data_IF_218128877236
#
_entry.id   IF_218128877236
#
_cell.length_a   1.000
_cell.length_b   1.000
_cell.length_c   1.000
_cell.angle_alpha   90.00
_cell.angle_beta   90.00
_cell.angle_gamma   90.00
#
_symmetry.space_group_name_H-M   'P 1'
#
loop_
_entity.id
_entity.type
_entity.pdbx_description
1 polymer ?
#
# COMPACT_ATOMS: atom_id res chain seq x y z
N UNK A 1 -20.12 -2.31 15.22
CA UNK A 1 -19.13 -2.99 14.56
C UNK A 1 -18.58 -2.40 13.41
N UNK A 2 -17.13 -2.15 13.17
CA UNK A 2 -16.55 -1.69 11.87
C UNK A 2 -17.31 -2.58 11.16
N UNK A 3 -17.57 -2.30 9.44
CA UNK A 3 -17.82 -2.96 8.52
C UNK A 3 -16.07 -3.67 8.17
N UNK A 4 -16.42 -4.93 7.73
CA UNK A 4 -14.95 -5.70 7.72
C UNK A 4 -14.76 -5.51 6.00
N UNK A 5 -13.33 -4.32 6.73
CA UNK A 5 -13.32 -3.98 5.03
C UNK A 5 -12.39 -4.99 4.28
N UNK A 6 -13.05 -5.57 3.43
CA UNK A 6 -12.48 -6.49 2.78
C UNK A 6 -11.33 -5.99 1.22
N UNK A 7 -9.65 -6.31 1.53
CA UNK A 7 -8.98 -5.49 1.05
C UNK A 7 -8.41 -6.82 0.47
N UNK A 8 -8.29 -6.76 -1.42
CA UNK A 8 -7.86 -7.25 -2.56
C UNK A 8 -6.46 -6.65 -2.50
N UNK A 9 -5.35 -7.91 -2.30
CA UNK A 9 -3.87 -7.82 -2.68
C UNK A 9 -3.59 -8.13 -4.09
N UNK A 10 -2.15 -7.72 -4.44
CA UNK A 10 -2.00 -8.32 -5.57
C UNK A 10 -1.02 -9.87 -5.30
N UNK A 11 -0.59 -9.68 -4.07
CA UNK A 11 0.25 -10.72 -3.38
C UNK A 11 0.47 -12.59 -4.20
N UNK A 12 -1.04 -12.85 -3.86
CA UNK A 12 -1.60 -14.00 -4.22
C UNK A 12 -1.32 -14.35 -6.10
N UNK A 13 -1.79 -13.21 -6.83
CA UNK A 13 -1.30 -13.25 -8.08
C UNK A 13 -0.17 -13.15 -8.47
N UNK A 14 0.73 -12.07 -7.70
CA UNK A 14 2.09 -12.48 -8.48
C UNK A 14 2.90 -13.30 -8.13
N UNK A 15 2.79 -14.36 -6.62
CA UNK A 15 3.06 -15.73 -6.47
C UNK A 15 2.62 -16.81 -6.81
N UNK A 16 1.26 -16.84 -7.30
CA UNK A 16 0.37 -17.51 -8.54
C UNK A 16 1.28 -17.50 -9.84
N UNK A 17 1.76 -16.01 -10.17
CA UNK A 17 2.65 -16.17 -11.95
C UNK A 17 4.12 -16.50 -11.98
N UNK A 18 4.36 -16.06 -10.59
CA UNK A 18 5.99 -16.47 -10.21
C UNK A 18 6.14 -17.20 -9.51
N UNK A 19 5.87 -18.63 -9.31
CA UNK A 19 5.74 -19.61 -8.61
C UNK A 19 7.11 -20.33 -8.41
N UNK A 20 8.17 -19.55 -8.40
CA UNK A 20 9.97 -19.56 -8.26
C UNK A 20 10.42 -20.06 -6.87
N UNK A 21 10.65 -21.31 -6.22
CA UNK A 21 10.78 -21.86 -5.02
C UNK A 21 9.53 -22.32 -4.44
N UNK A 22 8.45 -22.36 -4.86
CA UNK A 22 7.66 -23.78 -5.29
C UNK A 22 7.53 -24.76 -5.85
N UNK A 23 8.74 -25.38 -5.37
CA UNK A 23 9.17 -26.48 -5.71
C UNK A 23 9.56 -28.06 -5.27
N UNK A 24 8.62 -27.75 -4.21
CA UNK A 24 8.74 -29.13 -2.90
C UNK A 24 6.84 -29.18 -2.28
N UNK A 25 6.24 -30.30 -2.33
CA UNK A 25 4.63 -30.14 -1.97
C UNK A 25 4.65 -29.50 -0.34
N UNK A 26 5.45 -29.56 0.02
CA UNK A 26 5.62 -28.68 1.48
C UNK A 26 5.30 -26.87 0.78
N UNK A 27 5.83 -26.34 0.32
CA UNK A 27 5.87 -24.98 0.54
C UNK A 27 4.80 -24.40 -0.82
N UNK A 28 4.40 -25.73 -1.43
CA UNK A 28 3.42 -25.54 -2.41
C UNK A 28 1.74 -25.64 -1.85
N UNK A 29 1.80 -26.70 -0.92
CA UNK A 29 0.62 -26.66 0.39
C UNK A 29 0.09 -25.39 1.03
N UNK A 30 1.75 -24.92 1.51
CA UNK A 30 1.48 -23.87 2.56
C UNK A 30 1.29 -22.87 1.32
N UNK A 31 1.61 -22.13 -0.01
CA UNK A 31 0.84 -21.40 -0.66
C UNK A 31 -0.24 -21.38 -0.96
N UNK A 32 -0.61 -22.49 -1.43
CA UNK A 32 -2.30 -22.69 -1.65
C UNK A 32 -3.24 -21.75 -0.67
N UNK A 33 -2.91 -22.62 0.31
CA UNK A 33 -3.44 -22.23 2.16
C UNK A 33 -3.47 -20.81 1.69
N UNK A 34 -2.32 -20.24 1.92
CA UNK A 34 -2.33 -18.72 1.72
C UNK A 34 -3.08 -18.44 1.31
N UNK A 35 -2.85 -18.51 -0.17
CA UNK A 35 -4.00 -17.94 -1.20
C UNK A 35 -5.15 -17.93 -0.89
N UNK A 36 -5.58 -19.24 -0.51
CA UNK A 36 -7.22 -19.28 -0.02
C UNK A 36 -8.18 -18.78 0.81
N UNK A 37 -7.30 -18.31 1.66
CA UNK A 37 -6.99 -17.37 3.08
C UNK A 37 -7.29 -15.99 2.29
N UNK A 38 -6.16 -15.44 1.70
CA UNK A 38 -6.09 -14.09 1.11
C UNK A 38 -7.47 -13.83 0.56
N UNK A 39 -8.22 -15.02 -0.51
CA UNK A 39 -9.49 -14.44 -1.63
C UNK A 39 -10.14 -14.53 -0.16
N UNK A 40 -10.35 -15.05 0.87
CA UNK A 40 -11.50 -15.44 1.41
C UNK A 40 -11.57 -14.13 2.25
N UNK A 41 -10.32 -13.68 2.43
CA UNK A 41 -10.11 -12.37 3.45
C UNK A 41 -10.39 -10.63 2.87
N UNK A 42 -10.28 -11.04 1.02
CA UNK A 42 -10.49 -10.46 -0.17
C UNK A 42 -12.26 -10.36 -0.19
N UNK A 43 -12.76 -11.29 0.13
CA UNK A 43 -14.43 -11.31 0.10
C UNK A 43 -14.38 -12.27 -1.50
N UNK A 44 -13.63 -13.22 -1.98
CA UNK A 44 -13.31 -13.85 -3.06
C UNK A 44 -14.04 -14.84 -3.06
N UNK A 45 -14.65 -15.37 -3.95
CA UNK A 45 -14.92 -16.55 -3.84
C UNK A 45 -13.52 -17.30 -4.17
N UNK A 46 -13.11 -18.75 -3.13
CA UNK A 46 -11.42 -19.41 -3.45
C UNK A 46 -11.95 -20.12 -4.66
N UNK A 47 -13.00 -20.73 -5.37
CA UNK A 47 -13.17 -21.85 -6.26
C UNK A 47 -12.90 -21.29 -7.20
N UNK A 48 -12.79 -20.49 -7.28
CA UNK A 48 -13.47 -19.32 -8.70
C UNK A 48 -12.31 -18.27 -8.94
N UNK A 49 -11.20 -18.41 -7.45
CA UNK A 49 -10.03 -17.06 -7.63
C UNK A 49 -9.03 -17.91 -8.46
N UNK A 50 -8.66 -17.02 -9.43
CA UNK A 50 -7.32 -17.45 -10.50
C UNK A 50 -6.36 -17.66 -9.92
N UNK A 51 -5.44 -17.12 -9.31
CA UNK A 51 -4.26 -17.10 -8.50
C UNK A 51 -4.31 -18.74 -7.75
N UNK A 52 -5.71 -19.07 -7.12
CA UNK A 52 -6.01 -20.61 -6.38
C UNK A 52 -5.82 -21.21 -7.06
N UNK A 53 -6.60 -21.19 -7.94
CA UNK A 53 -6.80 -22.59 -9.43
C UNK A 53 -5.11 -22.47 -9.75
N UNK A 54 -4.54 -21.60 -10.00
CA UNK A 54 -3.53 -21.60 -10.74
C UNK A 54 -2.20 -22.31 -9.59
N UNK A 55 -2.03 -21.69 -8.25
CA UNK A 55 -1.31 -22.54 -7.51
C UNK A 55 -1.78 -24.26 -7.22
N UNK A 56 -3.40 -24.43 -7.08
CA UNK A 56 -3.43 -25.59 -7.18
C UNK A 56 -3.45 -26.44 -8.52
N UNK A 57 -2.64 -26.44 -9.50
CA UNK A 57 -3.16 -27.33 -10.24
C UNK A 57 -1.26 -26.98 -10.46
N UNK A 58 -0.44 -25.84 -10.23
CA UNK A 58 1.00 -26.09 -9.94
C UNK A 58 2.06 -27.20 -8.50
N UNK A 59 0.70 -27.41 -7.65
CA UNK A 59 1.08 -28.12 -6.59
C UNK A 59 0.79 -29.77 -7.01
N UNK A 60 -0.30 -30.09 -7.74
CA UNK A 60 -0.80 -31.13 -8.75
C UNK A 60 0.62 -31.82 -9.76
N UNK A 61 1.34 -31.02 -10.46
CA UNK A 61 2.24 -31.11 -11.16
C UNK A 61 3.59 -31.84 -10.17
N UNK A 62 3.91 -31.06 -9.60
CA UNK A 62 4.83 -31.10 -8.16
C UNK A 62 4.57 -32.79 -7.58
N UNK A 63 3.32 -32.70 -7.34
CA UNK A 63 3.24 -34.40 -6.53
C UNK A 63 2.88 -35.66 -7.77
N UNK A 64 2.95 -35.01 -9.29
CA UNK A 64 3.32 -35.88 -10.17
C UNK A 64 4.45 -35.90 -10.54
N UNK A 65 5.43 -35.48 -10.19
CA UNK A 65 6.71 -35.37 -10.53
C UNK A 65 7.36 -34.39 -11.48
N UNK A 66 6.67 -33.48 -12.10
CA UNK A 66 6.54 -32.84 -13.33
C UNK A 66 7.86 -31.81 -12.90
N UNK A 67 8.30 -31.41 -13.74
CA UNK A 67 9.22 -29.74 -13.68
C UNK A 67 8.28 -29.16 -13.13
N UNK A 68 8.54 -28.06 -12.13
CA UNK A 68 7.95 -26.99 -11.77
C UNK A 68 7.65 -25.89 -12.66
N UNK A 69 8.91 -25.49 -13.46
CA UNK A 69 9.19 -24.88 -14.04
C UNK A 69 8.90 -24.64 -15.65
N UNK A 70 7.82 -26.25 -15.99
CA UNK A 70 7.17 -25.84 -17.13
C UNK A 70 6.41 -25.35 -17.28
N UNK A 71 6.39 -24.41 -18.87
CA UNK A 71 5.19 -23.96 -18.97
C UNK A 71 3.91 -24.90 -19.81
N UNK A 72 2.54 -24.32 -18.78
CA UNK A 72 1.54 -25.31 -19.29
C UNK A 72 0.49 -24.60 -19.85
N UNK A 73 0.43 -24.25 -21.76
CA UNK A 73 -0.54 -24.01 -22.48
C UNK A 73 -2.44 -24.00 -21.51
N UNK A 74 -2.55 -24.68 -21.26
CA UNK A 74 -3.65 -24.70 -20.71
C UNK A 74 -3.94 -23.84 -19.50
N UNK A 75 -2.94 -22.80 -18.83
CA UNK A 75 -2.83 -22.31 -18.04
C UNK A 75 -3.02 -20.40 -18.35
N UNK A 76 -2.93 -20.49 -19.27
CA UNK A 76 -3.15 -19.18 -19.96
C UNK A 76 -3.81 -18.34 -19.37
N UNK A 77 -5.15 -18.74 -19.78
CA UNK A 77 -6.29 -18.24 -19.41
C UNK A 77 -6.61 -17.58 -17.86
N UNK A 78 -5.88 -18.79 -16.91
CA UNK A 78 -5.34 -18.46 -15.28
C UNK A 78 -4.65 -17.27 -15.61
N UNK A 79 -3.42 -17.72 -16.05
CA UNK A 79 -2.41 -16.44 -15.96
C UNK A 79 -2.82 -14.96 -16.47
N UNK A 80 -3.19 -14.98 -17.75
CA UNK A 80 -4.07 -13.97 -18.27
C UNK A 80 -5.37 -12.99 -17.17
N UNK A 81 -5.70 -13.99 -16.63
CA UNK A 81 -6.91 -13.18 -15.39
C UNK A 81 -5.87 -12.79 -14.02
N UNK A 82 -5.00 -13.29 -14.05
CA UNK A 82 -3.90 -12.92 -12.69
C UNK A 82 -3.18 -11.70 -12.98
N UNK A 83 -3.01 -11.72 -14.72
CA UNK A 83 -2.09 -10.21 -14.81
C UNK A 83 -3.14 -8.89 -14.66
N UNK A 84 -4.50 -9.70 -15.10
CA UNK A 84 -5.69 -8.42 -15.52
C UNK A 84 -5.76 -7.80 -14.16
N UNK A 85 -5.79 -8.97 -13.05
CA UNK A 85 -6.44 -8.92 -11.49
C UNK A 85 -5.38 -7.97 -11.02
N UNK A 86 -4.21 -7.84 -11.07
CA UNK A 86 -2.74 -7.07 -11.12
C UNK A 86 -3.42 -5.75 -11.11
N UNK A 87 -3.60 -5.50 -12.32
CA UNK A 87 -3.22 -3.85 -13.02
C UNK A 87 -4.63 -3.30 -12.38
N UNK A 88 -6.02 -4.52 -12.45
CA UNK A 88 -7.03 -3.49 -11.64
C UNK A 88 -6.91 -3.04 -9.98
N UNK A 89 -6.26 -3.95 -9.82
CA UNK A 89 -5.64 -3.51 -8.27
C UNK A 89 -4.43 -2.64 -7.95
N UNK A 90 -3.83 -2.39 -9.20
CA UNK A 90 -2.77 -1.50 -8.83
C UNK A 90 -3.42 -0.10 -9.16
N UNK A 91 -4.47 0.03 -9.83
CA UNK A 91 -5.05 1.47 -10.46
C UNK A 91 -5.95 1.78 -8.94
N UNK A 92 -6.30 0.85 -8.22
CA UNK A 92 -7.43 1.43 -7.30
C UNK A 92 -6.83 2.62 -6.24
N UNK A 93 -7.26 3.14 -5.93
CA UNK A 93 -6.27 3.91 -4.18
C UNK A 93 -6.47 3.34 -3.09
N UNK A 94 -5.21 2.36 -2.74
CA UNK A 94 -5.06 1.23 -1.84
C UNK A 94 -4.56 2.13 -0.37
N UNK A 95 -4.27 3.34 -0.37
CA UNK A 95 -3.64 3.46 0.74
C UNK A 95 -4.60 4.16 2.35
N UNK A 96 -5.80 4.36 1.89
CA UNK A 96 -6.33 4.83 2.92
C UNK A 96 -7.22 3.84 3.25
N UNK A 97 -7.90 2.26 2.31
CA UNK A 97 -8.09 0.90 3.28
C UNK A 97 -6.84 0.14 3.41
N UNK A 98 -5.63 0.55 3.47
CA UNK A 98 -4.44 0.18 3.83
C UNK A 98 -4.30 0.11 5.24
N UNK A 99 -4.42 1.44 5.20
CA UNK A 99 -4.45 2.23 6.74
C UNK A 99 -5.25 2.27 7.43
N UNK A 100 -6.56 2.21 7.17
CA UNK A 100 -7.85 1.29 7.92
C UNK A 100 -7.87 0.33 8.69
N UNK A 101 -7.30 -0.90 7.46
CA UNK A 101 -7.08 -2.08 7.80
C UNK A 101 -6.02 -2.26 8.97
N UNK A 102 -4.88 -1.49 8.67
CA UNK A 102 -3.39 -1.18 9.70
C UNK A 102 -2.47 -2.38 9.21
N UNK A 103 -1.19 -2.55 9.13
CA UNK A 103 -0.15 -2.90 8.45
C UNK A 103 0.26 -4.26 9.14
N UNK A 104 -0.10 -4.09 10.52
CA UNK A 104 0.71 -4.80 11.20
C UNK A 104 2.38 -5.53 11.33
N UNK A 105 2.99 -6.25 11.56
CA UNK A 105 4.40 -6.36 11.18
C UNK A 105 4.55 -7.26 10.16
N UNK A 106 4.21 -7.21 9.08
CA UNK A 106 3.77 -7.76 7.95
C UNK A 106 4.46 -7.13 6.98
N UNK A 107 6.12 -7.86 6.15
CA UNK A 107 6.35 -6.78 5.44
C UNK A 107 6.21 -6.27 3.94
N UNK A 108 5.67 -7.25 3.28
CA UNK A 108 4.73 -6.81 2.07
C UNK A 108 4.04 -5.69 2.14
N UNK A 109 3.10 -5.51 3.39
CA UNK A 109 1.87 -4.32 3.55
C UNK A 109 2.64 -3.21 3.52
N UNK A 110 4.12 -3.19 4.67
CA UNK A 110 4.78 -2.43 5.01
C UNK A 110 5.21 -1.38 3.26
N UNK A 111 5.56 -2.60 2.71
CA UNK A 111 6.51 -1.98 1.58
C UNK A 111 5.16 -1.48 0.53
N UNK A 112 3.67 -1.98 0.94
CA UNK A 112 2.75 -1.56 -0.35
C UNK A 112 2.74 0.11 0.68
N UNK A 113 2.52 -0.01 1.50
CA UNK A 113 2.26 1.44 2.21
C UNK A 113 2.97 2.12 1.92
N UNK A 114 4.67 1.96 1.98
CA UNK A 114 5.46 2.80 1.92
C UNK A 114 5.69 3.48 0.38
N UNK A 115 4.99 2.85 -0.67
CA UNK A 115 4.75 3.03 -1.89
C UNK A 115 3.89 3.94 -2.07
N UNK A 116 3.03 3.39 -1.22
CA UNK A 116 1.39 4.33 -1.82
C UNK A 116 1.73 5.89 -1.07
N UNK A 117 2.13 5.23 0.20
CA UNK A 117 2.50 6.85 0.95
C UNK A 117 3.02 7.92 -0.06
N UNK A 118 3.99 7.62 -0.53
CA UNK A 118 5.31 8.58 -1.48
C UNK A 118 4.60 9.04 -2.02
N UNK A 119 3.84 7.89 -3.20
CA UNK A 119 3.20 8.45 -4.24
C UNK A 119 1.45 9.49 -3.70
N UNK A 120 1.00 9.16 -2.57
CA UNK A 120 -0.02 10.40 -2.22
C UNK A 120 0.53 11.82 -1.70
N UNK A 121 2.17 11.43 -1.28
CA UNK A 121 2.74 12.79 -0.30
C UNK A 121 3.19 13.38 -1.95
N UNK A 122 4.10 13.05 -2.86
CA UNK A 122 3.84 13.28 -4.26
C UNK A 122 3.01 14.43 -4.93
N UNK A 123 2.01 13.56 -4.93
CA UNK A 123 0.81 14.21 -5.70
C UNK A 123 0.44 15.51 -4.92
N UNK A 124 0.17 15.41 -3.53
CA UNK A 124 -0.05 16.28 -2.61
C UNK A 124 0.75 17.81 -2.82
N UNK A 125 2.25 17.63 -2.97
CA UNK A 125 3.41 18.34 -3.60
C UNK A 125 2.93 18.93 -4.89
N UNK A 126 2.46 18.38 -5.72
CA UNK A 126 2.22 18.71 -7.51
C UNK A 126 1.15 19.47 -6.82
N UNK A 127 0.12 19.44 -6.45
CA UNK A 127 -1.07 19.93 -6.30
C UNK A 127 -1.01 21.65 -5.51
N UNK A 128 0.47 21.67 -4.45
CA UNK A 128 0.17 22.51 -3.87
C UNK A 128 1.27 23.41 -4.48
N UNK A 129 2.09 23.04 -6.01
CA UNK A 129 2.93 23.49 -6.69
C UNK A 129 4.39 23.94 -6.35
N UNK A 130 5.03 22.81 -5.38
CA UNK A 130 6.24 22.85 -4.80
C UNK A 130 7.01 22.55 -5.91
N UNK A 131 8.08 22.60 -6.03
CA UNK A 131 9.52 22.77 -6.66
C UNK A 131 9.86 21.06 -5.99
N UNK A 132 10.16 20.59 -6.99
CA UNK A 132 11.04 19.02 -6.13
C UNK A 132 12.46 19.28 -5.81
N UNK A 133 12.97 20.43 -6.03
CA UNK A 133 14.29 20.67 -5.00
C UNK A 133 13.67 21.00 -3.63
N UNK A 134 12.73 21.89 -3.36
CA UNK A 134 12.57 22.79 -2.42
C UNK A 134 11.72 21.21 -1.31
N UNK A 135 11.48 20.31 -1.44
CA UNK A 135 10.79 18.76 -0.58
C UNK A 135 11.51 17.64 -0.73
N UNK A 136 11.76 16.92 0.31
CA UNK A 136 11.68 15.58 0.50
C UNK A 136 10.75 14.66 1.34
N UNK A 137 10.69 13.62 0.34
CA UNK A 137 9.61 12.18 0.93
C UNK A 137 10.86 11.40 2.02
N UNK A 138 10.54 11.29 3.01
CA UNK A 138 11.18 10.12 3.48
C UNK A 138 10.48 9.57 4.64
N UNK A 139 10.76 8.26 5.27
CA UNK A 139 10.74 7.89 6.79
C UNK A 139 11.01 8.96 7.65
N UNK A 140 10.26 9.11 8.63
CA UNK A 140 10.54 10.02 9.98
C UNK A 140 12.00 9.52 10.20
N UNK A 141 12.76 9.65 11.07
CA UNK A 141 13.69 9.09 11.76
C UNK A 141 13.24 8.94 13.11
N UNK A 142 12.65 9.26 13.76
CA UNK A 142 12.25 8.98 15.26
C UNK A 142 11.17 7.83 15.08
N UNK A 143 10.49 7.36 13.94
CA UNK A 143 9.42 5.83 14.10
C UNK A 143 10.70 4.96 13.26
N UNK A 144 10.12 3.77 14.06
CA UNK A 144 10.43 2.17 13.47
C UNK A 144 10.74 1.41 12.51
N UNK A 145 10.79 0.89 12.03
CA UNK A 145 10.56 0.26 10.99
C UNK A 145 8.88 -0.64 11.27
N UNK A 146 8.61 -0.90 11.66
CA UNK A 146 7.19 -1.89 12.09
C UNK A 146 6.21 -0.18 12.12
N UNK A 147 6.06 0.86 12.41
CA UNK A 147 5.71 2.30 11.89
C UNK A 147 6.10 3.02 11.36
N UNK A 148 5.79 2.45 9.81
CA UNK A 148 7.00 3.33 9.00
C UNK A 148 6.02 4.86 8.30
N UNK A 149 5.90 5.95 9.74
CA UNK A 149 5.43 7.20 9.17
C UNK A 149 6.20 7.51 8.03
N UNK A 150 5.14 8.29 6.96
CA UNK A 150 6.34 8.74 5.87
C UNK A 150 6.05 10.35 5.63
N UNK A 151 6.99 11.20 5.50
CA UNK A 151 6.60 12.85 6.20
C UNK A 151 7.25 13.17 4.33
N UNK A 152 6.52 14.19 3.97
CA UNK A 152 6.64 15.24 3.18
C UNK A 152 7.28 16.69 3.87
N UNK A 153 8.30 16.86 3.80
CA UNK A 153 9.67 18.10 4.54
C UNK A 153 9.85 18.89 3.47
N UNK A 154 8.66 19.89 4.00
CA UNK A 154 8.81 21.07 2.37
C UNK A 154 10.28 22.30 3.51
N UNK A 155 10.36 23.25 3.12
CA UNK A 155 11.12 24.38 3.90
C UNK A 155 10.23 25.46 5.01
N UNK A 156 8.69 25.12 4.64
CA UNK A 156 7.95 25.95 5.70
C UNK A 156 6.61 24.92 6.13
N UNK A 157 6.81 24.09 5.98
CA UNK A 157 5.77 23.09 6.54
C UNK A 157 6.46 21.76 6.35
N UNK A 158 5.58 20.77 7.27
CA UNK A 158 6.03 19.30 7.28
C UNK A 158 4.69 18.59 7.13
N UNK A 159 4.16 17.64 6.51
CA UNK A 159 2.96 16.82 6.08
C UNK A 159 3.54 14.90 6.20
N UNK A 160 3.10 14.61 7.47
CA UNK A 160 3.26 13.13 7.71
C UNK A 160 2.10 12.18 7.54
N UNK A 161 1.57 10.93 6.58
CA UNK A 161 1.25 10.10 7.18
C UNK A 161 1.86 8.82 8.19
N UNK A 162 1.02 8.80 9.33
CA UNK A 162 1.00 7.85 10.61
C UNK A 162 0.25 6.59 10.32
N UNK A 163 1.11 5.14 10.13
CA UNK A 163 -0.27 4.06 10.26
C UNK A 163 -0.19 3.78 11.01
N UNK A 164 0.08 4.50 12.20
CA UNK A 164 -0.05 4.21 13.78
C UNK A 164 -1.57 3.89 14.31
N UNK A 165 -2.27 3.01 14.61
CA UNK A 165 -3.79 2.75 15.04
C UNK A 165 -3.75 3.30 16.31
N UNK A 166 -2.95 3.68 17.36
CA UNK A 166 -3.07 4.28 18.72
C UNK A 166 -4.01 5.23 18.99
N UNK A 167 -3.92 6.15 17.93
CA UNK A 167 -5.27 7.41 17.51
C UNK A 167 -5.65 7.39 16.43
N UNK A 168 -7.09 6.66 16.63
CA UNK A 168 -7.90 6.45 14.93
C UNK A 168 -8.56 7.86 14.59
N UNK A 169 -8.36 8.12 13.50
CA UNK A 169 -8.70 10.15 13.16
C UNK A 169 -7.66 10.57 13.15
N UNK A 170 -6.56 10.45 13.28
CA UNK A 170 -5.24 11.42 13.91
C UNK A 170 -4.17 10.92 12.50
N UNK A 171 -4.22 9.91 11.43
CA UNK A 171 -3.49 9.63 10.53
C UNK A 171 -2.62 10.40 9.80
N UNK A 172 -3.27 11.90 9.56
CA UNK A 172 -2.78 12.29 8.85
C UNK A 172 -2.43 13.68 9.70
N UNK A 173 -1.18 14.23 10.14
CA UNK A 173 -0.28 15.07 10.42
C UNK A 173 -0.19 16.51 9.92
N UNK A 174 0.04 17.67 9.73
CA UNK A 174 1.13 18.40 9.44
C UNK A 174 1.47 19.69 10.88
N UNK A 175 2.27 20.43 10.28
CA UNK A 175 2.78 21.45 11.26
C UNK A 175 3.63 22.63 10.25
N UNK A 176 3.68 24.11 10.66
CA UNK A 176 4.85 24.80 10.30
C UNK A 176 6.07 24.28 10.76
N UNK A 177 7.23 24.38 9.96
CA UNK A 177 8.49 24.32 9.95
C UNK A 177 9.03 25.64 9.47
N UNK A 178 10.21 25.77 10.21
CA UNK A 178 11.41 27.05 9.95
C UNK A 178 12.22 25.98 9.34
N UNK A 179 12.09 25.98 8.02
CA UNK A 179 13.29 25.08 7.59
C UNK A 179 12.33 23.62 7.48
N UNK A 180 13.43 22.68 6.13
CA UNK A 180 12.84 21.32 5.76
C UNK A 180 13.88 20.51 7.44
N UNK A 181 14.30 20.90 7.81
CA UNK A 181 15.17 19.95 9.05
C UNK A 181 14.83 21.25 10.02
N UNK A 182 14.32 22.14 10.28
CA UNK A 182 13.75 23.26 11.30
C UNK A 182 12.99 22.78 12.44
N UNK A 183 12.98 23.37 13.51
CA UNK A 183 11.83 23.46 14.27
C UNK A 183 10.72 23.41 14.05
N UNK A 184 9.76 22.85 14.85
CA UNK A 184 8.19 23.15 14.37
C UNK A 184 7.27 24.42 14.85
N UNK A 185 7.30 25.23 13.85
CA UNK A 185 6.95 26.83 14.05
C UNK A 185 5.54 26.84 14.74
N UNK A 186 5.00 26.16 15.30
CA UNK A 186 3.72 26.09 15.44
C UNK A 186 3.07 24.52 16.23
N UNK A 187 1.77 24.51 16.57
CA UNK A 187 0.97 23.03 16.96
C UNK A 187 0.84 22.38 15.70
N UNK A 188 0.89 21.03 15.78
CA UNK A 188 0.95 20.08 15.47
C UNK A 188 -0.82 19.69 14.68
N UNK A 189 -1.48 19.89 13.79
CA UNK A 189 -2.72 19.32 13.56
C UNK A 189 -2.56 18.32 13.35
N UNK A 190 -3.61 17.40 13.21
CA UNK A 190 -3.77 16.23 12.60
C UNK A 190 -5.64 15.95 12.60
N UNK A 191 -5.35 14.74 11.36
CA UNK A 191 -6.77 14.35 10.86
C UNK A 191 -7.07 13.14 10.47
N UNK A 192 -7.80 12.60 9.93
CA UNK A 192 -8.18 11.17 9.27
C UNK A 192 -7.54 11.44 8.25
N UNK A 193 -7.34 9.75 8.07
CA UNK A 193 -6.55 9.17 6.21
C UNK A 193 -7.22 9.76 5.52
N UNK A 194 -7.97 9.80 5.70
CA UNK A 194 -9.68 10.12 4.20
C UNK A 194 -9.45 11.15 3.67
N UNK A 195 -8.74 12.68 4.28
CA UNK A 195 -8.19 13.70 3.36
C UNK A 195 -6.99 13.37 2.52
N UNK A 196 -6.51 12.24 2.08
CA UNK A 196 -5.55 11.87 0.78
C UNK A 196 -6.50 11.55 0.18
N UNK A 197 -7.68 11.37 0.30
CA UNK A 197 -8.47 10.81 -0.82
C UNK A 197 -8.85 12.09 -1.88
N UNK A 198 -8.64 13.78 -0.93
CA UNK A 198 -8.85 14.37 -1.90
C UNK A 198 -7.73 15.32 -1.40
N UNK A 199 -7.30 15.39 -2.15
CA UNK A 199 -5.93 15.90 -2.34
C UNK A 199 -5.92 16.95 -2.91
N UNK A 200 -6.92 17.96 -3.21
CA UNK A 200 -6.98 19.30 -3.45
C UNK A 200 -7.70 20.23 -2.99
N UNK A 201 -8.64 19.41 -2.04
CA UNK A 201 -9.40 19.58 -0.80
C UNK A 201 -7.86 19.65 0.35
N UNK A 202 -7.59 18.59 0.76
CA UNK A 202 -6.35 18.68 1.54
C UNK A 202 -5.47 19.53 1.60
N UNK A 203 -4.56 20.25 0.23
CA UNK A 203 -3.62 20.95 -0.21
C UNK A 203 -4.51 22.48 0.28
N UNK A 204 -5.93 23.06 -0.24
CA UNK A 204 -6.27 24.14 0.52
C UNK A 204 -6.19 24.17 2.05
N UNK A 205 -6.64 22.94 2.74
CA UNK A 205 -6.73 22.97 4.00
C UNK A 205 -4.91 23.59 4.84
N UNK A 206 -4.04 22.68 3.82
CA UNK A 206 -2.44 23.39 4.27
C UNK A 206 -2.43 24.02 3.63
N UNK A 207 -2.85 24.66 2.98
CA UNK A 207 -2.55 26.24 2.25
C UNK A 207 -3.07 27.21 3.76
N UNK A 208 -4.39 26.99 3.91
CA UNK A 208 -4.68 27.71 5.48
C UNK A 208 -4.07 27.77 6.17
N UNK A 209 -3.63 26.33 6.61
CA UNK A 209 -3.32 26.37 8.26
C UNK A 209 -1.57 26.70 8.22
N UNK A 210 -1.15 26.26 7.34
CA UNK A 210 0.40 26.31 7.42
C UNK A 210 0.35 27.83 6.91
N UNK A 211 -0.38 29.24 6.50
CA UNK A 211 0.11 30.33 5.81
C UNK A 211 0.84 30.39 4.53
N UNK A 212 0.54 29.04 3.81
CA UNK A 212 1.51 28.87 2.96
C UNK A 212 0.89 30.00 1.74
N UNK A 213 1.77 30.85 1.09
CA UNK A 213 1.39 32.33 -0.27
C UNK A 213 1.24 30.90 -1.22
N UNK A 214 -0.13 31.69 -2.18
CA UNK A 214 -0.43 31.30 -3.49
C UNK A 214 0.47 31.22 -4.01
N UNK A 215 0.67 30.40 -4.97
CA UNK A 215 1.22 30.33 -6.42
C UNK A 215 0.87 31.44 -7.20
N UNK A 216 1.73 32.36 -7.84
CA UNK A 216 1.21 33.16 -8.82
C UNK A 216 0.53 32.76 -10.32
#
# INVERSE_FOLDING_TARGET
>A
MPATLHLDLPFRFQRALQPDGLRVLQTCSAALTDALNDARRAGRDPESDPAVLLLGRHLGRVAAGECPEAVHPEDDELRNACKQRIAELRDAPILVPLVQRGLGCDPDLINLYRSAAREALRYLAQTLCLDPTNYNIQQDRHFTADNPAISLFADSFCVTIDPCRINPGREIGWVRTNGRDGPWAGRQLRGPIDLISNVVRFAATVRRDCHLHQPA
#
